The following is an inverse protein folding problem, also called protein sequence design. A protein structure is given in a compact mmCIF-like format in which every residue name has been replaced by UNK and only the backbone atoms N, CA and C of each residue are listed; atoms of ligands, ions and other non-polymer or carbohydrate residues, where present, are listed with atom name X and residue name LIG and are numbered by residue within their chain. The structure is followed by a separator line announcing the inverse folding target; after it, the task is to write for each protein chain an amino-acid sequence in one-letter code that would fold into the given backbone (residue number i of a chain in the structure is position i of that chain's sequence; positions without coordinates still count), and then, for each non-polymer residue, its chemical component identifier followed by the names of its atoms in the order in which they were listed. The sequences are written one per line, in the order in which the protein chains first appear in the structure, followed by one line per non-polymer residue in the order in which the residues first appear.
data_IF_695689561129
#
_entry.id   IF_695689561129
#
_cell.length_a   1.000
_cell.length_b   1.000
_cell.length_c   1.000
_cell.angle_alpha   90.00
_cell.angle_beta   90.00
_cell.angle_gamma   90.00
#
_symmetry.space_group_name_H-M   'P 1'
#
loop_
_entity.id
_entity.type
_entity.pdbx_description
1 polymer ?
#
# COMPACT_ATOMS: atom_id res chain seq x y z
N UNK A 1 -42.95 18.62 3.82
CA UNK A 1 -41.67 17.94 3.14
C UNK A 1 -40.99 16.76 3.21
N UNK A 2 -41.39 16.04 2.51
CA UNK A 2 -40.53 14.70 2.87
C UNK A 2 -39.75 13.92 3.05
N UNK A 3 -38.83 13.04 3.77
CA UNK A 3 -37.60 12.66 4.41
C UNK A 3 -36.44 12.90 2.91
N UNK A 4 -37.10 12.75 1.92
CA UNK A 4 -36.47 12.51 0.27
C UNK A 4 -35.96 14.24 0.37
N UNK A 5 -37.31 15.08 0.48
CA UNK A 5 -36.75 16.13 0.20
C UNK A 5 -35.61 17.34 1.39
N UNK A 6 -35.79 16.82 2.34
CA UNK A 6 -34.87 17.32 3.22
C UNK A 6 -33.86 16.62 2.88
N UNK A 7 -33.38 15.20 2.94
CA UNK A 7 -31.91 14.85 2.41
C UNK A 7 -31.46 15.95 1.20
N UNK A 8 -32.52 15.76 -0.22
CA UNK A 8 -31.63 16.39 -0.91
C UNK A 8 -31.10 18.39 -0.72
N UNK A 9 -31.94 18.49 0.13
CA UNK A 9 -32.00 20.04 0.48
C UNK A 9 -30.78 20.35 1.63
N UNK A 10 -30.39 19.64 2.44
CA UNK A 10 -29.44 19.20 3.37
C UNK A 10 -27.96 18.76 2.52
N UNK A 11 -28.20 18.35 1.64
CA UNK A 11 -27.00 17.63 0.43
C UNK A 11 -26.48 19.31 -0.37
N UNK A 12 -27.17 19.72 -0.76
CA UNK A 12 -26.60 21.10 -1.56
C UNK A 12 -26.42 21.87 -1.07
N UNK A 13 -27.00 22.53 0.82
CA UNK A 13 -26.91 23.19 1.39
C UNK A 13 -24.90 23.18 2.07
N UNK A 14 -24.99 21.38 2.04
CA UNK A 14 -23.44 20.62 2.60
C UNK A 14 -22.47 20.93 1.18
N UNK A 15 -23.27 21.16 0.17
CA UNK A 15 -22.29 21.25 -1.11
C UNK A 15 -21.91 22.51 -1.11
N UNK A 16 -22.42 23.68 -0.87
CA UNK A 16 -22.41 25.34 -0.78
C UNK A 16 -21.47 25.58 0.15
N UNK A 17 -21.54 24.70 1.13
CA UNK A 17 -20.38 24.92 2.08
C UNK A 17 -18.98 24.63 1.94
N UNK A 18 -18.71 24.25 0.67
CA UNK A 18 -17.23 23.62 -0.51
C UNK A 18 -16.66 24.47 -0.73
N UNK A 19 -14.82 24.81 -0.59
CA UNK A 19 -13.98 25.56 -1.12
C UNK A 19 -14.72 26.20 -2.56
N UNK A 20 -15.03 27.39 -2.82
CA UNK A 20 -15.27 27.66 -3.95
C UNK A 20 -14.34 28.32 -5.43
N UNK A 21 -13.52 27.68 -4.82
CA UNK A 21 -12.09 27.75 -5.47
C UNK A 21 -11.53 26.51 -6.56
N UNK A 22 -12.33 25.56 -6.22
CA UNK A 22 -12.25 23.85 -6.52
C UNK A 22 -13.58 23.94 -7.51
N UNK A 23 -14.61 24.92 -7.62
CA UNK A 23 -15.39 24.58 -8.80
C UNK A 23 -14.91 24.42 -9.94
N UNK A 24 -15.78 23.65 -10.54
CA UNK A 24 -15.18 23.54 -11.77
C UNK A 24 -13.90 22.79 -12.53
N UNK A 25 -13.38 22.47 -11.41
CA UNK A 25 -12.19 21.43 -11.36
C UNK A 25 -13.05 20.01 -11.57
N UNK A 26 -12.24 19.04 -12.46
CA UNK A 26 -12.73 17.83 -12.85
C UNK A 26 -13.25 16.88 -11.68
N UNK A 27 -14.66 16.19 -11.59
CA UNK A 27 -14.85 15.65 -10.06
C UNK A 27 -14.90 16.43 -8.97
N UNK A 28 -14.92 17.88 -9.00
CA UNK A 28 -15.37 18.91 -7.76
C UNK A 28 -16.81 19.38 -7.60
N UNK A 29 -17.63 18.74 -8.45
CA UNK A 29 -19.15 19.50 -8.67
C UNK A 29 -20.14 18.67 -8.06
N UNK A 30 -19.62 17.52 -8.09
CA UNK A 30 -19.80 16.12 -7.08
C UNK A 30 -19.56 14.77 -6.33
N UNK A 31 -19.60 14.55 -5.46
CA UNK A 31 -19.15 13.37 -5.08
C UNK A 31 -19.40 12.17 -5.85
N UNK A 32 -20.08 11.93 -6.44
CA UNK A 32 -21.11 10.86 -6.84
C UNK A 32 -20.16 9.89 -8.20
N UNK A 33 -19.86 11.02 -9.09
CA UNK A 33 -18.74 10.26 -10.01
C UNK A 33 -17.65 9.57 -9.56
N UNK A 34 -16.92 9.96 -8.05
CA UNK A 34 -16.15 9.43 -7.66
C UNK A 34 -16.51 8.00 -6.93
N UNK A 35 -17.49 8.45 -6.41
CA UNK A 35 -17.84 7.27 -5.72
C UNK A 35 -18.20 6.15 -6.88
N UNK A 36 -18.82 6.46 -8.22
CA UNK A 36 -19.31 5.57 -8.95
C UNK A 36 -17.87 5.02 -9.79
N UNK A 37 -16.80 5.66 -10.06
CA UNK A 37 -15.78 5.13 -9.85
C UNK A 37 -14.98 4.12 -9.15
N UNK A 38 -14.72 4.70 -8.06
CA UNK A 38 -14.14 3.78 -6.96
C UNK A 38 -15.30 2.55 -6.74
N UNK A 39 -16.27 2.41 -7.18
CA UNK A 39 -17.39 1.23 -6.72
C UNK A 39 -17.07 0.68 -7.99
N UNK A 40 -17.08 1.25 -9.40
CA UNK A 40 -16.68 0.79 -10.56
C UNK A 40 -15.29 -0.43 -10.78
N UNK A 41 -14.17 0.24 -10.02
CA UNK A 41 -13.02 0.17 -9.50
C UNK A 41 -13.17 -1.58 -8.89
N UNK A 42 -14.09 -1.45 -8.00
CA UNK A 42 -14.04 -2.72 -7.23
C UNK A 42 -14.58 -3.94 -7.81
N UNK A 43 -15.78 -3.31 -8.58
CA UNK A 43 -16.64 -4.48 -9.49
C UNK A 43 -15.77 -5.55 -10.68
N UNK A 44 -14.53 -4.12 -11.29
CA UNK A 44 -14.09 -4.51 -12.10
C UNK A 44 -12.88 -5.24 -11.54
N UNK A 45 -11.95 -4.78 -10.53
CA UNK A 45 -10.95 -5.90 -10.16
C UNK A 45 -11.54 -7.87 -9.17
N UNK A 46 -12.42 -7.52 -8.97
CA UNK A 46 -12.93 -8.17 -8.15
C UNK A 46 -13.81 -9.26 -9.00
N UNK A 47 -14.37 -8.75 -9.69
CA UNK A 47 -15.87 -9.88 -10.94
C UNK A 47 -14.88 -9.82 -12.27
N UNK A 48 -15.54 -8.22 -12.96
CA UNK A 48 -15.07 -8.58 -14.65
C UNK A 48 -13.88 -8.90 -14.81
N UNK A 49 -12.84 -8.32 -14.71
CA UNK A 49 -11.47 -8.31 -14.70
C UNK A 49 -11.08 -9.56 -15.01
N UNK A 50 -11.19 -10.55 -13.65
CA UNK A 50 -10.90 -12.40 -13.81
C UNK A 50 -11.49 -13.16 -14.88
N UNK A 51 -12.68 -12.53 -14.63
CA UNK A 51 -13.65 -13.58 -16.04
C UNK A 51 -13.09 -12.65 -17.78
N UNK A 52 -12.69 -11.83 -17.55
CA UNK A 52 -12.15 -11.41 -18.86
C UNK A 52 -10.57 -12.07 -18.92
N UNK A 53 -10.00 -12.53 -18.08
CA UNK A 53 -8.69 -12.70 -17.95
C UNK A 53 -8.96 -14.33 -18.36
N UNK A 54 -9.93 -14.96 -17.83
CA UNK A 54 -9.85 -16.42 -17.60
C UNK A 54 -8.71 -17.57 -18.80
N UNK A 55 -9.31 -17.22 -19.73
CA UNK A 55 -8.71 -17.66 -20.76
C UNK A 55 -7.59 -17.08 -21.80
N UNK A 56 -7.36 -15.76 -21.22
CA UNK A 56 -6.23 -15.31 -21.48
C UNK A 56 -5.01 -15.40 -21.21
N UNK A 57 -3.33 -15.43 -22.52
CA UNK A 57 -2.26 -15.59 -21.34
C UNK A 57 -1.96 -13.95 -20.57
N UNK A 58 -1.19 -14.22 -19.79
CA UNK A 58 -0.78 -13.12 -19.24
C UNK A 58 -0.08 -12.16 -20.00
N UNK A 59 -0.25 -10.59 -19.98
CA UNK A 59 0.47 -9.84 -21.00
C UNK A 59 1.47 -9.26 -20.20
N UNK A 60 2.30 -9.16 -21.41
CA UNK A 60 3.96 -8.74 -21.29
C UNK A 60 4.01 -7.30 -21.29
N UNK A 61 3.71 -6.55 -19.88
CA UNK A 61 3.75 -5.30 -19.60
C UNK A 61 5.14 -4.62 -18.90
N UNK A 62 5.70 -5.23 -18.79
CA UNK A 62 7.03 -5.09 -18.09
C UNK A 62 7.26 -3.25 -18.37
N UNK A 63 7.62 -3.34 -19.68
CA UNK A 63 8.24 -1.68 -19.87
C UNK A 63 7.42 -0.63 -19.41
N UNK A 64 6.46 -0.94 -19.80
CA UNK A 64 5.30 0.01 -19.41
C UNK A 64 5.35 0.18 -17.68
N UNK A 65 5.25 -0.97 -16.93
CA UNK A 65 5.28 -0.78 -15.54
C UNK A 65 6.86 0.12 -15.15
N UNK A 66 7.76 -0.38 -15.38
CA UNK A 66 8.90 0.30 -15.76
C UNK A 66 8.60 2.19 -15.59
N UNK A 67 8.25 2.45 -16.62
CA UNK A 67 7.97 3.80 -17.54
C UNK A 67 6.73 4.52 -16.16
N UNK A 68 5.90 3.77 -15.76
CA UNK A 68 4.72 4.37 -14.66
C UNK A 68 5.24 3.89 -13.77
N UNK A 69 6.08 3.23 -12.86
CA UNK A 69 6.30 3.39 -11.69
C UNK A 69 7.58 4.87 -11.61
N UNK A 70 8.38 4.67 -12.49
CA UNK A 70 9.50 6.18 -12.24
C UNK A 70 8.60 7.29 -12.63
N UNK A 71 7.21 7.36 -13.55
CA UNK A 71 6.62 8.33 -13.72
C UNK A 71 5.94 8.72 -12.05
N UNK A 72 5.44 7.55 -11.59
CA UNK A 72 4.94 8.02 -10.46
C UNK A 72 5.70 8.31 -8.94
N UNK A 73 6.92 8.07 -9.32
CA UNK A 73 7.73 8.78 -8.02
C UNK A 73 8.38 10.26 -9.00
N UNK A 74 8.35 10.55 -9.97
CA UNK A 74 8.43 12.14 -10.41
C UNK A 74 7.48 12.81 -9.88
N UNK A 75 6.08 11.66 -9.62
CA UNK A 75 4.74 12.74 -9.92
C UNK A 75 4.99 13.07 -8.16
N UNK A 76 5.48 12.44 -7.26
CA UNK A 76 5.50 12.47 -6.37
C UNK A 76 6.48 13.10 -5.31
N UNK A 77 7.63 13.21 -6.10
CA UNK A 77 8.43 13.93 -5.74
C UNK A 77 8.18 15.49 -6.08
N UNK A 78 7.27 15.85 -7.27
CA UNK A 78 6.58 16.87 -7.50
C UNK A 78 5.45 17.62 -6.57
N UNK A 79 5.05 16.24 -6.12
CA UNK A 79 3.89 16.99 -4.58
C UNK A 79 4.57 16.97 -3.88
N UNK A 80 5.42 16.65 -3.38
CA UNK A 80 6.20 16.49 -1.76
C UNK A 80 7.02 18.27 -1.90
N UNK A 81 7.85 18.37 -2.71
CA UNK A 81 8.29 19.60 -3.41
C UNK A 81 7.15 20.80 -3.22
N UNK A 82 6.32 20.55 -3.80
CA UNK A 82 4.98 22.18 -3.77
C UNK A 82 4.53 22.11 -2.35
N UNK A 83 4.55 21.05 -2.03
CA UNK A 83 3.41 20.74 -0.02
C UNK A 83 4.91 21.31 0.71
N UNK A 84 5.69 21.40 0.40
CA UNK A 84 6.94 22.01 1.38
C UNK A 84 7.16 23.33 0.93
N UNK A 85 7.29 23.78 -0.52
CA UNK A 85 7.24 25.09 -0.51
C UNK A 85 6.09 25.62 -0.41
N UNK A 86 5.16 25.43 -1.16
CA UNK A 86 3.84 26.34 -0.42
C UNK A 86 3.29 26.71 0.60
N UNK A 87 3.18 25.19 1.43
CA UNK A 87 2.67 24.76 2.97
C UNK A 87 4.03 25.01 3.81
N UNK A 88 4.38 23.74 4.19
CA UNK A 88 5.28 23.19 5.25
C UNK A 88 6.80 23.99 5.63
N UNK A 89 7.17 24.68 4.55
CA UNK A 89 8.38 25.58 4.69
C UNK A 89 8.00 26.74 4.55
N UNK A 90 6.74 27.52 5.11
CA UNK A 90 6.37 28.24 4.78
C UNK A 90 6.58 29.02 6.67
N UNK A 91 6.86 30.39 6.46
CA UNK A 91 6.86 31.06 7.82
C UNK A 91 5.61 30.58 8.69
N UNK A 92 4.53 30.60 8.11
CA UNK A 92 3.13 30.16 8.92
C UNK A 92 2.91 28.56 9.32
N UNK A 93 4.03 28.16 9.16
CA UNK A 93 3.85 26.57 9.04
C UNK A 93 3.98 26.16 11.08
N UNK A 94 3.19 25.32 10.87
CA UNK A 94 3.69 25.08 12.75
C UNK A 94 3.86 23.83 12.83
N UNK A 95 3.52 22.92 12.06
CA UNK A 95 3.09 21.23 12.47
C UNK A 95 2.08 20.85 13.64
N UNK A 96 1.38 22.10 14.18
CA UNK A 96 0.87 21.87 15.29
C UNK A 96 -0.97 21.70 14.51
N UNK A 97 -0.63 23.31 14.81
CA UNK A 97 -2.48 23.58 13.89
C UNK A 97 -2.01 24.35 12.63
N UNK A 98 -2.41 23.97 11.47
CA UNK A 98 -2.08 24.81 10.03
C UNK A 98 -3.56 24.81 9.62
N UNK A 99 -4.56 26.34 9.36
CA UNK A 99 -5.98 26.53 8.94
C UNK A 99 -5.64 26.22 7.87
N UNK A 100 -6.91 25.78 7.09
CA UNK A 100 -6.66 26.36 5.40
C UNK A 100 -6.60 27.78 5.10
N UNK A 101 -5.58 27.99 4.27
CA UNK A 101 -5.50 29.05 3.32
C UNK A 101 -6.79 29.56 2.50
N UNK A 102 -8.03 29.60 2.92
CA UNK A 102 -9.18 29.44 1.70
C UNK A 102 -8.68 31.26 0.72
N UNK A 103 -7.83 31.93 1.29
CA UNK A 103 -7.93 33.14 0.23
C UNK A 103 -6.80 33.02 -1.39
N UNK A 104 -7.13 33.75 -2.26
CA UNK A 104 -6.59 33.36 -3.55
C UNK A 104 -5.08 34.20 -3.67
N UNK A 105 -4.61 33.99 -2.48
CA UNK A 105 -3.33 33.66 -2.38
C UNK A 105 -2.23 32.71 -3.19
N UNK A 106 -0.92 33.06 -3.73
CA UNK A 106 0.15 32.25 -4.37
C UNK A 106 -0.10 31.33 -3.80
N UNK A 107 0.45 31.26 -1.95
CA UNK A 107 0.72 30.02 -1.46
C UNK A 107 -0.64 29.20 -1.61
N UNK A 108 -1.85 29.84 -1.33
CA UNK A 108 -3.16 29.46 -1.05
C UNK A 108 -3.87 28.73 -1.83
N UNK A 109 -3.83 29.08 -3.33
CA UNK A 109 -3.99 28.67 -4.95
C UNK A 109 -2.87 27.26 -5.32
N UNK A 110 -1.50 27.30 -4.82
CA UNK A 110 -0.56 26.74 -5.30
C UNK A 110 -0.87 25.54 -4.30
N UNK A 111 -1.07 25.44 -3.00
CA UNK A 111 -1.94 24.36 -2.40
C UNK A 111 -2.75 23.61 -1.97
N UNK A 112 -3.59 24.53 -2.72
CA UNK A 112 -5.47 23.55 -3.07
C UNK A 112 -4.89 23.10 -4.62
N UNK A 113 -4.20 23.57 -5.38
CA UNK A 113 -3.82 22.85 -7.03
C UNK A 113 -3.14 21.95 -6.33
N UNK A 114 -2.23 21.87 -5.48
CA UNK A 114 -1.21 20.68 -5.30
C UNK A 114 -1.74 19.41 -4.61
N UNK A 115 -2.77 19.85 -3.40
CA UNK A 115 -3.79 18.93 -3.18
C UNK A 115 -4.98 18.00 -4.25
N UNK A 116 -5.34 19.02 -4.99
CA UNK A 116 -5.79 18.70 -6.30
C UNK A 116 -4.84 17.16 -7.23
N UNK A 117 -3.97 18.04 -7.51
CA UNK A 117 -3.25 17.26 -7.87
C UNK A 117 -2.72 15.69 -7.08
N UNK A 118 -3.04 15.67 -5.83
CA UNK A 118 -2.62 14.35 -5.10
C UNK A 118 -4.32 13.77 -5.48
N UNK A 119 -5.38 13.85 -5.52
CA UNK A 119 -6.58 13.69 -5.43
C UNK A 119 -6.51 13.13 -6.88
N UNK A 120 -6.26 13.27 -7.99
CA UNK A 120 -5.75 12.61 -9.25
C UNK A 120 -4.85 11.61 -8.92
N UNK A 121 -3.47 11.83 -8.26
CA UNK A 121 -2.81 10.97 -8.01
C UNK A 121 -3.76 9.52 -7.84
N UNK A 122 -4.74 9.55 -6.84
CA UNK A 122 -5.24 8.60 -6.69
C UNK A 122 -6.06 7.44 -7.08
N UNK A 123 -6.33 7.98 -8.22
CA UNK A 123 -7.10 7.35 -9.47
C UNK A 123 -6.14 6.56 -10.63
N UNK A 124 -4.80 7.49 -10.81
CA UNK A 124 -3.95 7.13 -11.41
C UNK A 124 -3.34 5.77 -10.50
N UNK A 125 -3.12 5.66 -9.69
CA UNK A 125 -2.86 4.62 -8.36
C UNK A 125 -3.61 3.25 -8.89
N UNK A 126 -5.11 3.49 -9.45
CA UNK A 126 -5.73 2.03 -9.89
C UNK A 126 -5.07 1.57 -10.79
N UNK A 127 -3.71 1.89 -11.76
CA UNK A 127 -3.33 1.33 -12.69
C UNK A 127 -2.17 0.09 -12.53
N UNK A 128 -1.87 0.43 -11.06
CA UNK A 128 -1.11 -0.43 -9.97
C UNK A 128 -1.99 -1.97 -9.93
N UNK A 129 -3.34 -1.89 -9.73
CA UNK A 129 -4.35 -3.07 -9.96
C UNK A 129 -4.97 -3.63 -11.13
N UNK A 130 -4.47 -2.75 -12.06
CA UNK A 130 -4.47 -3.25 -13.44
C UNK A 130 -3.21 -3.75 -13.93
N UNK A 131 -2.08 -3.62 -13.70
CA UNK A 131 -0.91 -4.62 -13.87
C UNK A 131 -1.17 -5.58 -13.27
N UNK A 132 -1.24 -6.11 -12.02
CA UNK A 132 -1.82 -6.91 -11.18
C UNK A 132 -2.68 -8.00 -11.90
N UNK A 133 -3.40 -7.24 -12.81
CA UNK A 133 -4.97 -8.08 -12.98
C UNK A 133 -4.52 -8.60 -14.73
N UNK A 134 -3.54 -7.84 -15.64
CA UNK A 134 -3.18 -7.92 -16.65
C UNK A 134 -2.20 -8.69 -16.72
N UNK A 135 -1.06 -8.93 -15.57
CA UNK A 135 -0.06 -10.16 -15.00
C UNK A 135 -0.78 -11.21 -15.16
N UNK A 136 -1.81 -11.50 -14.08
CA UNK A 136 -2.96 -12.88 -14.03
C UNK A 136 -1.97 -12.81 -12.14
N UNK A 137 -1.45 -11.85 -11.89
CA UNK A 137 -0.99 -11.99 -10.00
C UNK A 137 -2.12 -11.74 -9.10
N UNK A 138 -3.09 -12.37 -9.44
CA UNK A 138 -4.29 -12.02 -8.10
C UNK A 138 -3.94 -12.59 -7.01
N UNK A 139 -2.76 -12.76 -6.16
CA UNK A 139 -2.53 -13.26 -4.78
C UNK A 139 -2.38 -11.34 -4.46
N UNK A 140 -1.51 -10.71 -5.71
CA UNK A 140 -1.47 -9.71 -5.21
C UNK A 140 -2.44 -8.29 -5.23
N UNK A 141 -3.42 -8.43 -5.49
CA UNK A 141 -4.76 -8.05 -5.12
C UNK A 141 -5.76 -8.56 -4.30
N UNK A 142 -4.72 -7.71 -3.59
CA UNK A 142 -4.73 -8.78 -1.79
C UNK A 142 -6.73 -7.44 -1.31
N UNK A 143 -6.80 -7.83 -0.11
CA UNK A 143 -8.04 -7.14 0.84
C UNK A 143 -7.16 -6.10 1.13
N UNK A 144 -6.18 -5.98 1.61
CA UNK A 144 -5.74 -4.32 1.82
C UNK A 144 -5.49 -3.29 0.75
N UNK A 145 -4.83 -4.09 -0.36
CA UNK A 145 -4.72 -3.53 -2.18
C UNK A 145 -6.01 -3.09 -2.40
N UNK A 146 -7.46 -3.81 -2.31
CA UNK A 146 -8.17 -3.58 -2.94
C UNK A 146 -9.30 -2.54 -1.84
N UNK A 147 -9.16 -2.88 -0.70
CA UNK A 147 -9.60 -1.71 0.54
C UNK A 147 -9.30 -0.04 -0.05
N UNK A 148 -7.70 -0.07 0.08
CA UNK A 148 -6.82 0.96 0.12
C UNK A 148 -7.18 1.95 -1.25
N UNK A 149 -7.20 0.95 -2.34
CA UNK A 149 -7.09 2.07 -3.55
C UNK A 149 -9.04 2.14 -3.99
N UNK A 150 -9.70 1.02 -3.89
CA UNK A 150 -11.50 1.78 -3.47
C UNK A 150 -11.22 2.51 -2.71
N UNK A 151 -11.13 3.03 -1.58
CA UNK A 151 -11.60 3.82 -0.45
C UNK A 151 -11.10 4.98 -0.55
N UNK A 152 -9.37 5.22 -0.88
CA UNK A 152 -9.08 6.31 -0.84
C UNK A 152 -9.13 7.38 -1.95
N UNK A 153 -9.45 7.28 -3.23
CA UNK A 153 -9.92 8.66 -4.13
C UNK A 153 -11.43 9.53 -2.93
N UNK A 154 -12.55 8.53 -2.91
CA UNK A 154 -13.70 9.15 -2.35
C UNK A 154 -13.35 9.60 -0.72
N UNK A 155 -12.41 9.07 -0.09
CA UNK A 155 -12.29 9.71 0.76
C UNK A 155 -11.53 11.47 1.11
N UNK A 156 -10.80 10.94 -0.25
CA UNK A 156 -9.72 12.27 -0.05
C UNK A 156 -10.63 13.44 -1.11
N UNK A 157 -11.65 13.22 -1.38
CA UNK A 157 -12.46 14.20 -2.31
C UNK A 157 -13.19 15.22 -1.26
N UNK A 158 -13.62 14.28 -0.15
CA UNK A 158 -14.09 15.48 0.62
C UNK A 158 -13.25 16.94 1.70
N UNK A 159 -11.65 16.08 1.55
CA UNK A 159 -10.75 16.66 2.16
C UNK A 159 -10.70 17.74 0.83
N UNK A 160 -10.46 17.35 -0.50
CA UNK A 160 -10.56 18.46 -1.63
C UNK A 160 -11.52 19.41 -1.72
N UNK A 161 -12.62 18.96 -1.50
CA UNK A 161 -13.83 19.95 -1.27
C UNK A 161 -14.06 21.30 -0.47
N UNK A 162 -13.58 20.40 0.48
CA UNK A 162 -13.78 21.71 2.10
C UNK A 162 -12.46 21.65 2.48
N UNK A 163 -11.53 21.05 2.58
CA UNK A 163 -10.13 21.67 3.16
C UNK A 163 -9.10 21.32 2.51
N UNK A 164 -9.00 21.69 0.91
CA UNK A 164 -7.80 21.63 -0.16
C UNK A 164 -6.35 22.27 0.77
N UNK A 165 -6.21 22.26 1.82
CA UNK A 165 -4.80 22.75 2.11
C UNK A 165 -4.27 22.46 4.12
N UNK A 166 -3.87 23.47 4.44
CA UNK A 166 -3.60 23.34 5.70
C UNK A 166 -2.95 22.00 6.49
N UNK A 167 -3.60 21.90 7.78
CA UNK A 167 -3.52 20.96 8.41
C UNK A 167 -3.56 19.44 7.65
N UNK A 168 -4.34 19.17 6.79
CA UNK A 168 -5.22 18.06 5.90
C UNK A 168 -3.91 17.64 5.06
N UNK A 169 -2.57 18.17 4.78
CA UNK A 169 -1.48 18.03 3.42
C UNK A 169 -0.85 17.47 4.53
N UNK A 170 -0.65 17.21 5.57
CA UNK A 170 0.85 16.29 5.82
C UNK A 170 0.39 15.07 5.73
N UNK A 171 -1.42 14.16 5.82
CA UNK A 171 -1.30 12.51 5.54
C UNK A 171 -0.84 12.67 3.84
N UNK A 172 -1.16 13.19 3.19
CA UNK A 172 -0.59 13.50 1.60
C UNK A 172 0.73 13.44 1.60
N UNK A 173 1.38 14.55 2.46
CA UNK A 173 2.81 14.65 2.21
C UNK A 173 3.80 13.48 2.73
N UNK A 174 3.27 12.81 4.12
CA UNK A 174 3.80 11.18 4.57
C UNK A 174 3.58 10.68 3.63
N UNK A 175 2.39 9.90 3.16
CA UNK A 175 2.18 9.14 1.76
C UNK A 175 3.22 9.81 0.51
N UNK A 176 2.85 10.68 0.11
CA UNK A 176 3.81 10.77 -1.07
C UNK A 176 5.35 10.29 -0.64
N UNK A 177 5.72 10.59 0.76
CA UNK A 177 7.67 10.61 0.62
C UNK A 177 7.63 8.80 0.85
N UNK A 178 6.79 7.74 1.39
CA UNK A 178 6.43 6.84 1.28
C UNK A 178 6.11 5.74 -0.21
N UNK A 179 5.43 6.55 -0.92
CA UNK A 179 5.34 6.17 -2.29
C UNK A 179 6.21 6.67 -3.37
N UNK A 180 7.09 7.35 -3.07
CA UNK A 180 8.66 7.89 -3.75
C UNK A 180 9.04 6.54 -3.71
N UNK A 181 9.37 5.58 -2.24
CA UNK A 181 10.39 4.33 -2.08
C UNK A 181 9.75 3.42 -2.47
N UNK A 182 8.06 3.11 -2.51
CA UNK A 182 7.55 2.04 -3.10
C UNK A 182 7.78 2.27 -4.45
N UNK A 183 7.12 3.02 -4.87
CA UNK A 183 7.28 2.92 -6.31
C UNK A 183 8.83 3.20 -6.62
N UNK A 184 9.86 3.15 -6.19
CA UNK A 184 11.17 2.80 -6.85
C UNK A 184 11.19 1.46 -6.24
N UNK A 185 10.70 0.92 -5.27
CA UNK A 185 10.87 -0.66 -5.33
C UNK A 185 10.42 -1.30 -6.28
N UNK A 186 9.20 -0.92 -7.00
CA UNK A 186 8.32 -1.63 -7.63
C UNK A 186 8.81 -1.74 -8.96
N UNK A 187 9.69 -0.14 -9.21
CA UNK A 187 10.28 0.14 -10.93
C UNK A 187 11.43 -1.15 -10.72
N UNK A 188 12.41 -1.17 -9.75
CA UNK A 188 13.30 -1.99 -9.35
C UNK A 188 12.91 -3.71 -9.94
N UNK A 189 11.98 -3.79 -9.01
CA UNK A 189 11.00 -5.28 -9.09
C UNK A 189 10.91 -5.60 -10.35
N UNK A 190 10.61 -4.60 -11.01
CA UNK A 190 10.15 -4.72 -12.60
C UNK A 190 11.36 -5.16 -13.45
N UNK A 191 12.20 -4.91 -13.09
CA UNK A 191 13.62 -5.07 -14.12
C UNK A 191 13.75 -6.85 -14.09
N UNK A 192 13.00 -7.22 -13.42
CA UNK A 192 13.43 -8.80 -13.36
C UNK A 192 14.00 -9.87 -12.28
N UNK A 193 13.90 -10.89 -12.75
CA UNK A 193 14.56 -11.93 -11.57
C UNK A 193 16.18 -11.55 -11.26
N UNK A 194 17.17 -11.07 -11.93
CA UNK A 194 18.60 -10.24 -11.97
C UNK A 194 17.93 -9.41 -10.60
N UNK A 195 17.58 -8.14 -10.38
CA UNK A 195 17.06 -7.53 -9.22
C UNK A 195 16.47 -8.11 -7.94
N UNK A 196 16.00 -9.04 -7.66
CA UNK A 196 15.67 -9.75 -6.54
C UNK A 196 16.48 -10.08 -5.31
N UNK A 197 17.49 -10.20 -5.52
CA UNK A 197 18.79 -10.70 -4.66
C UNK A 197 19.24 -8.96 -4.04
N UNK A 198 18.46 -8.01 -4.52
CA UNK A 198 19.60 -6.65 -4.55
C UNK A 198 18.24 -5.74 -3.15
N UNK A 199 16.81 -6.59 -3.56
CA UNK A 199 15.56 -6.43 -2.95
C UNK A 199 15.07 -6.70 -1.56
N UNK A 200 16.67 -6.80 -0.67
CA UNK A 200 16.16 -7.29 0.36
C UNK A 200 15.37 -6.60 1.89
N UNK A 201 15.51 -4.87 0.85
CA UNK A 201 14.91 -4.53 2.06
C UNK A 201 13.38 -3.85 1.92
N UNK A 202 12.73 -5.24 1.33
CA UNK A 202 10.94 -5.07 1.42
C UNK A 202 10.17 -4.72 2.67
N UNK A 203 11.29 -5.69 3.78
CA UNK A 203 10.81 -5.65 5.26
C UNK A 203 10.24 -3.90 5.66
N UNK A 204 12.11 -3.58 5.47
CA UNK A 204 11.87 -2.17 5.70
C UNK A 204 10.94 -1.30 5.28
N UNK A 205 10.60 -1.42 3.91
CA UNK A 205 9.70 -0.71 3.28
C UNK A 205 8.09 -0.83 3.87
N UNK A 206 7.72 -1.75 4.30
CA UNK A 206 6.26 -2.27 4.97
C UNK A 206 6.62 -1.80 6.65
N UNK A 207 7.55 -1.39 7.22
CA UNK A 207 8.27 -0.80 8.37
C UNK A 207 7.79 0.64 8.37
N UNK A 208 8.28 1.14 7.44
CA UNK A 208 8.23 2.93 7.13
C UNK A 208 6.60 2.65 6.40
N UNK A 209 5.77 2.00 6.11
CA UNK A 209 4.60 2.54 5.70
C UNK A 209 3.85 2.07 7.01
N UNK A 210 4.13 1.50 7.91
CA UNK A 210 3.41 1.37 9.02
C UNK A 210 3.82 2.52 10.32
N UNK A 211 5.29 3.19 10.19
CA UNK A 211 5.80 4.37 11.21
C UNK A 211 5.00 5.47 10.22
N UNK A 212 4.59 5.73 9.13
CA UNK A 212 3.75 6.66 8.58
C UNK A 212 2.55 6.75 8.59
N UNK A 213 1.32 5.52 9.01
CA UNK A 213 0.46 5.65 9.60
C UNK A 213 0.36 6.30 11.21
N UNK A 214 1.06 5.74 11.65
CA UNK A 214 1.58 6.30 13.28
C UNK A 214 1.48 7.68 13.44
N UNK A 215 2.81 8.64 12.74
CA UNK A 215 2.79 9.96 12.31
C UNK A 215 1.37 10.41 11.72
N UNK A 216 0.55 10.32 10.48
CA UNK A 216 -0.55 10.52 10.61
C UNK A 216 -1.45 11.06 11.47
N UNK A 217 -1.77 9.54 11.95
CA UNK A 217 -2.55 9.61 13.13
C UNK A 217 -1.88 10.57 14.74
N UNK A 218 -1.14 11.03 15.06
CA UNK A 218 -0.55 11.37 15.76
C UNK A 218 -0.01 12.93 15.32
N UNK A 219 -0.03 13.43 14.32
CA UNK A 219 -0.72 14.77 13.73
C UNK A 219 -1.98 14.94 13.55
N UNK A 220 -3.05 14.04 13.16
CA UNK A 220 -4.45 14.33 12.99
C UNK A 220 -4.98 14.41 13.87
N UNK A 221 -4.97 13.44 15.47
CA UNK A 221 -5.40 13.49 16.45
C UNK A 221 -5.00 14.67 17.64
N UNK A 222 -3.81 15.21 17.25
CA UNK A 222 -3.41 16.78 17.89
C UNK A 222 -4.56 17.70 17.86
N UNK A 223 -5.02 17.69 17.17
CA UNK A 223 -6.06 18.50 16.56
C UNK A 223 -7.11 18.77 17.98
N UNK A 224 -7.68 17.81 18.92
CA UNK A 224 -8.63 17.28 19.64
C UNK A 224 -7.88 18.07 20.95
N UNK A 225 -6.60 18.06 21.50
CA UNK A 225 -5.98 18.64 22.49
C UNK A 225 -5.42 20.04 22.09
N UNK A 226 -5.83 21.07 21.03
CA UNK A 226 -5.42 22.32 20.88
C UNK A 226 -6.44 23.41 20.32
N UNK A 227 -6.57 24.57 20.48
CA UNK A 227 -7.52 25.41 19.64
C UNK A 227 -6.96 25.78 18.27
N UNK A 228 -7.58 25.29 17.38
CA UNK A 228 -7.24 25.48 16.36
C UNK A 228 -8.51 25.99 15.10
N UNK A 229 -8.68 26.65 14.43
CA UNK A 229 -9.44 26.77 13.32
C UNK A 229 -9.02 25.95 12.16
N UNK A 230 -8.98 24.44 12.49
CA UNK A 230 -8.96 23.85 11.74
C UNK A 230 -10.39 22.72 11.50
N UNK A 231 -11.13 22.12 11.24
CA UNK A 231 -12.40 21.42 11.21
C UNK A 231 -11.84 19.88 12.02
N UNK A 232 -11.86 19.82 13.57
CA UNK A 232 -11.71 18.85 14.19
C UNK A 232 -12.08 17.56 13.21
N UNK A 233 -13.48 17.55 12.31
CA UNK A 233 -14.18 16.64 11.87
C UNK A 233 -13.13 16.14 10.95
N UNK A 234 -12.18 16.80 10.15
CA UNK A 234 -11.74 16.14 9.45
C UNK A 234 -10.37 15.31 10.18
N UNK A 235 -10.00 16.23 11.06
CA UNK A 235 -8.75 15.59 11.73
C UNK A 235 -9.10 13.79 12.34
N UNK A 236 -10.21 13.75 13.21
CA UNK A 236 -11.24 12.25 12.94
C UNK A 236 -10.74 12.06 11.54
N UNK A 237 -11.38 12.22 10.80
CA UNK A 237 -11.81 11.44 9.71
C UNK A 237 -10.28 10.82 9.46
N UNK A 238 -9.26 11.78 8.95
CA UNK A 238 -7.91 11.12 8.49
C UNK A 238 -7.37 10.13 9.68
N UNK A 239 -7.45 10.26 10.95
CA UNK A 239 -6.33 9.39 12.17
C UNK A 239 -7.41 8.20 12.28
N UNK A 240 -8.81 8.18 11.10
CA UNK A 240 -9.68 7.32 11.79
C UNK A 240 -9.05 5.73 10.40
N UNK A 241 -9.15 6.71 9.41
CA UNK A 241 -8.38 6.40 8.46
C UNK A 241 -6.90 5.64 8.64
N UNK A 242 -6.18 6.47 9.06
CA UNK A 242 -4.80 6.04 9.53
C UNK A 242 -5.04 4.69 10.59
N UNK A 243 -6.15 4.64 11.57
CA UNK A 243 -6.30 3.31 12.48
C UNK A 243 -6.69 2.26 11.25
N UNK A 244 -7.39 2.23 10.53
CA UNK A 244 -8.04 0.99 10.03
C UNK A 244 -6.30 0.82 8.96
N UNK A 245 -5.79 1.94 8.29
CA UNK A 245 -4.78 1.25 7.86
C UNK A 245 -3.58 0.68 8.21
N UNK A 246 -3.29 1.00 9.46
CA UNK A 246 -2.11 0.55 10.18
C UNK A 246 -2.90 -0.78 10.65
N UNK A 247 -3.87 -1.34 11.05
CA UNK A 247 -4.38 -2.66 11.35
C UNK A 247 -4.06 -3.69 10.09
N UNK A 248 -4.81 -3.19 8.94
CA UNK A 248 -5.07 -3.38 7.69
C UNK A 248 -3.02 -4.34 7.15
N UNK A 249 -2.24 -2.77 7.23
CA UNK A 249 -0.96 -3.14 7.32
C UNK A 249 -0.04 -4.26 8.23
N UNK A 250 -0.54 -3.84 9.32
CA UNK A 250 0.25 -4.87 10.46
C UNK A 250 -0.28 -6.29 10.81
N UNK A 251 -1.76 -6.64 10.50
CA UNK A 251 -1.87 -8.34 9.42
C UNK A 251 -1.31 -8.48 8.52
N UNK A 252 -0.98 -8.21 7.84
CA UNK A 252 -0.18 -7.93 6.23
C UNK A 252 1.30 -8.45 6.52
N UNK A 253 2.09 -7.26 7.46
CA UNK A 253 3.10 -7.51 8.15
C UNK A 253 3.34 -8.72 8.99
N UNK A 254 2.66 -9.58 9.93
CA UNK A 254 2.78 -10.32 10.62
C UNK A 254 2.24 -11.41 9.60
N UNK A 255 1.42 -11.97 8.88
CA UNK A 255 1.46 -12.70 7.78
C UNK A 255 2.33 -13.26 6.94
N UNK A 256 3.10 -11.93 6.61
CA UNK A 256 4.13 -12.14 5.45
C UNK A 256 5.32 -12.31 6.34
N UNK A 257 5.54 -11.65 7.22
CA UNK A 257 7.10 -11.46 7.66
C UNK A 257 7.14 -12.22 9.17
N UNK A 258 6.09 -12.48 10.06
CA UNK A 258 6.09 -13.32 11.21
C UNK A 258 5.86 -14.45 10.85
N UNK A 259 6.79 -15.65 11.00
CA UNK A 259 6.22 -17.39 10.66
C UNK A 259 5.13 -17.38 11.62
N UNK A 260 4.39 -18.59 11.61
CA UNK A 260 3.67 -18.86 12.71
C UNK A 260 4.71 -19.78 13.36
N UNK A 261 4.53 -19.39 14.88
CA UNK A 261 5.16 -20.85 15.64
C UNK A 261 4.87 -21.83 14.99
N UNK A 262 5.56 -22.71 14.87
CA UNK A 262 5.37 -24.26 14.64
C UNK A 262 5.03 -24.63 15.96
N UNK A 263 3.34 -24.21 16.47
CA UNK A 263 3.75 -24.86 17.87
C UNK A 263 4.52 -26.45 18.22
N UNK A 264 5.37 -26.47 18.65
CA UNK A 264 6.14 -27.98 18.95
C UNK A 264 4.50 -29.02 19.53
N UNK A 265 4.06 -29.43 18.19
CA UNK A 265 3.29 -31.14 19.37
C UNK A 265 4.62 -32.16 19.08
N UNK A 266 4.97 -31.79 20.65
CA UNK A 266 5.67 -33.14 21.46
C UNK A 266 5.33 -34.33 20.83
N UNK A 267 6.22 -34.95 20.19
CA UNK A 267 6.43 -36.15 19.80
C UNK A 267 6.93 -37.26 20.73
N UNK A 268 6.87 -37.11 21.81
CA UNK A 268 7.42 -38.13 22.92
C UNK A 268 7.65 -39.81 22.15
N UNK A 269 8.56 -39.71 21.54
CA UNK A 269 8.78 -41.33 22.28
C UNK A 269 10.46 -41.52 22.35
N UNK A 270 10.84 -41.23 23.16
CA UNK A 270 12.27 -42.03 24.03
C UNK A 270 12.35 -43.25 23.30
N UNK A 271 13.18 -43.96 22.87
CA UNK A 271 14.30 -44.81 23.16
C UNK A 271 15.97 -44.25 22.89
N UNK A 272 16.45 -44.91 24.18
CA UNK A 272 17.75 -44.29 24.34
C UNK A 272 18.57 -45.32 23.91
N UNK A 273 19.65 -45.10 23.93
CA UNK A 273 21.66 -45.45 23.86
C UNK A 273 22.24 -45.16 22.24
N UNK A 274 23.20 -44.67 22.35
CA UNK A 274 24.49 -45.05 23.19
C UNK A 274 25.27 -43.50 22.56
N UNK A 275 25.94 -42.81 23.49
CA UNK A 275 26.97 -41.98 23.21
C UNK A 275 28.29 -42.44 23.24
N UNK A 276 28.78 -42.06 21.95
CA UNK A 276 30.33 -41.95 22.62
C UNK A 276 31.10 -40.80 21.13
N UNK A 277 31.14 -40.53 21.32
CA UNK A 277 32.87 -39.08 20.43
C UNK A 277 34.10 -39.81 21.08
N UNK A 278 34.41 -40.25 19.64
CA UNK A 278 36.19 -39.96 19.94
C UNK A 278 36.41 -40.04 18.30
N UNK A 279 37.28 -38.73 17.82
CA UNK A 279 38.48 -38.46 17.50
C UNK A 279 38.94 -39.23 16.67
N UNK A 280 39.67 -38.02 15.84
CA UNK A 280 40.19 -37.76 14.23
C UNK A 280 41.87 -38.57 14.35
N UNK A 281 41.81 -39.11 12.97
CA UNK A 281 43.22 -39.59 12.50
C UNK A 281 43.26 -40.90 11.79
N UNK A 282 43.81 -41.08 10.75
CA UNK A 282 43.90 -41.86 9.97
C UNK A 282 43.00 -42.54 8.73
N UNK A 283 43.87 -41.83 7.33
CA UNK A 283 43.16 -42.47 5.97
C UNK A 283 43.51 -43.95 5.84
N UNK A 284 42.91 -44.72 5.02
CA UNK A 284 43.55 -45.27 3.56
C UNK A 284 41.80 -45.80 2.87
N UNK A 285 42.36 -45.33 1.58
CA UNK A 285 41.10 -45.38 0.35
C UNK A 285 40.51 -47.09 -0.16
N UNK A 286 40.66 -47.81 0.55
CA UNK A 286 40.97 -49.60 0.03
C UNK A 286 39.99 -50.24 0.46
N UNK A 287 38.93 -49.96 1.12
CA UNK A 287 37.71 -50.62 2.22
C UNK A 287 36.28 -50.24 1.61
N UNK A 288 36.59 -49.14 0.85
CA UNK A 288 34.99 -48.94 0.34
C UNK A 288 34.32 -49.43 -1.19
N UNK A 289 35.50 -50.29 -1.95
CA UNK A 289 35.54 -51.27 -3.28
C UNK A 289 34.67 -52.69 -2.83
N UNK A 290 34.83 -53.20 -1.58
CA UNK A 290 34.22 -54.69 -1.40
C UNK A 290 33.10 -55.10 -0.63
N UNK A 291 32.65 -53.90 0.12
CA UNK A 291 31.06 -53.95 0.36
C UNK A 291 29.72 -53.76 -0.82
N UNK A 292 30.28 -53.14 -1.87
CA UNK A 292 29.00 -53.02 -2.52
C UNK A 292 29.06 -53.95 -4.04
N UNK A 293 29.92 -55.21 -3.97
CA UNK A 293 30.04 -56.03 -4.95
C UNK A 293 29.30 -57.49 -4.39
N UNK A 294 29.12 -57.43 -3.08
CA UNK A 294 28.32 -59.14 -2.64
C UNK A 294 26.67 -58.93 -1.91
N UNK A 295 26.24 -57.49 -2.76
CA UNK A 295 25.03 -57.48 -1.76
C UNK A 295 23.63 -57.56 -3.52
N UNK A 296 24.30 -57.40 -4.88
CA UNK A 296 23.53 -57.62 -5.95
C UNK A 296 23.61 -58.82 -6.65
N UNK A 297 24.54 -60.09 -5.91
CA UNK A 297 24.62 -61.43 -6.70
C UNK A 297 23.68 -62.50 -6.13
N UNK A 298 23.27 -61.86 -5.18
CA UNK A 298 22.39 -63.15 -4.16
C UNK A 298 21.15 -63.23 -4.53
N UNK A 299 20.19 -61.96 -5.40
CA UNK A 299 18.83 -61.91 -5.45
C UNK A 299 18.42 -62.85 -6.79
N UNK A 300 19.19 -63.22 -7.73
CA UNK A 300 19.13 -63.94 -8.86
C UNK A 300 19.05 -65.72 -8.95
N UNK A 301 19.50 -65.59 -7.77
CA UNK A 301 19.22 -67.35 -7.92
C UNK A 301 17.87 -68.14 -7.22
N UNK A 302 17.35 -67.40 -7.35
CA UNK A 302 15.69 -67.93 -6.36
C UNK A 302 14.22 -68.23 -7.37
N UNK A 303 14.98 -68.14 -8.86
CA UNK A 303 13.60 -68.45 -9.30
C UNK A 303 13.83 -68.93 -10.96
N UNK A 304 14.33 -70.33 -10.61
CA UNK A 304 14.24 -71.44 -11.55
C UNK A 304 14.46 -72.20 -10.44
N UNK A 305 13.47 -73.19 -9.44
CA UNK A 305 12.88 -74.29 -9.27
C UNK A 305 11.44 -74.18 -8.65
#
# INVERSE_FOLDING_TARGET
MDLISKGIVKYYQLMLQGDPRVKGLPLMDSPLPTMAICLSYVYFFTVLGPRLMENRKPFEVQKLMIIYNFAMVICSIIFVYNDLKYHWLTPQASFKCDPVDYTNSPNGLRTMYNSYFYFILKFVEFVDTLFFLLRKKFDHITKLHLIHHGIMPFSVWWGMKFVPGGHATFFGFANSIVHIVMYIYYGLSSLGPSMRPYLWWKKYLTAFQLVQFIAIMGHSFQLFFRDCNFPKLFGLWIGSHGILFWFLFTDFYKKTYKKPIANGAIKSSTKSKEVNLNSSLDGNPEKKALKNGLRNSVTKLKKSS
#
